data_IF_682685248519
#
_entry.id   IF_682685248519
#
_cell.length_a   1.000
_cell.length_b   1.000
_cell.length_c   1.000
_cell.angle_alpha   90.00
_cell.angle_beta   90.00
_cell.angle_gamma   90.00
#
_symmetry.space_group_name_H-M   'P 1'
#
loop_
_entity.id
_entity.type
_entity.pdbx_description
1 polymer ?
#
# COMPACT_ATOMS: atom_id res chain seq x y z
N UNK A 1 8.30 -14.86 -42.84
CA UNK A 1 7.95 -13.72 -43.60
C UNK A 1 6.88 -13.17 -43.80
N UNK A 2 5.81 -12.96 -43.34
CA UNK A 2 4.35 -12.70 -43.56
C UNK A 2 4.21 -11.59 -44.54
N UNK A 3 3.76 -11.87 -45.75
CA UNK A 3 3.23 -11.14 -46.61
C UNK A 3 1.97 -10.29 -47.11
N UNK A 4 1.20 -10.51 -45.91
CA UNK A 4 -0.15 -10.02 -45.55
C UNK A 4 -0.38 -8.83 -45.60
N UNK A 5 -0.60 -7.60 -46.19
CA UNK A 5 -0.45 -6.13 -45.40
C UNK A 5 -1.69 -6.18 -44.94
N UNK A 6 -1.40 -5.58 -43.19
CA UNK A 6 -2.36 -5.77 -42.55
C UNK A 6 -3.88 -4.83 -42.54
N UNK A 7 -5.04 -5.11 -42.98
CA UNK A 7 -5.94 -4.36 -43.24
C UNK A 7 -5.66 -2.93 -42.14
N UNK A 8 -5.75 -1.43 -42.94
CA UNK A 8 -5.46 -0.70 -42.15
C UNK A 8 -7.27 0.04 -41.70
N UNK A 9 -7.70 -0.72 -41.06
CA UNK A 9 -8.93 0.06 -40.72
C UNK A 9 -9.13 1.22 -39.79
N UNK A 10 -9.79 2.46 -40.30
CA UNK A 10 -9.84 3.48 -39.67
C UNK A 10 -9.77 3.50 -38.35
N UNK A 11 -11.11 2.16 -38.26
CA UNK A 11 -11.34 1.88 -36.66
C UNK A 11 -10.47 0.84 -36.31
N UNK A 12 -9.65 0.98 -35.50
CA UNK A 12 -8.86 0.67 -34.79
C UNK A 12 -9.82 -0.50 -33.85
N UNK A 13 -9.86 -1.78 -33.69
CA UNK A 13 -10.56 -2.89 -33.08
C UNK A 13 -10.17 -2.69 -31.73
N UNK A 14 -10.87 -1.78 -30.97
CA UNK A 14 -10.51 -1.81 -29.29
C UNK A 14 -10.96 -0.53 -29.00
N UNK A 15 -10.66 -0.60 -27.40
CA UNK A 15 -10.41 0.21 -26.42
C UNK A 15 -8.90 1.35 -26.51
N UNK A 16 -7.88 0.89 -28.04
CA UNK A 16 -6.63 1.72 -28.13
C UNK A 16 -7.01 3.20 -28.60
N UNK A 17 -6.06 4.10 -27.92
CA UNK A 17 -5.93 5.50 -28.58
C UNK A 17 -5.58 5.51 -29.59
N UNK A 18 -5.86 6.07 -30.97
CA UNK A 18 -5.33 6.46 -31.97
C UNK A 18 -4.17 6.77 -32.29
N UNK A 19 -3.30 6.57 -32.90
CA UNK A 19 -1.82 7.00 -32.76
C UNK A 19 -1.60 8.53 -32.85
N UNK A 20 -2.73 9.24 -33.41
CA UNK A 20 -3.07 10.87 -33.53
C UNK A 20 -2.55 11.39 -32.28
N UNK A 21 -4.37 10.66 -31.58
CA UNK A 21 -4.63 11.37 -30.14
C UNK A 21 -3.60 11.00 -28.81
N UNK A 22 -3.01 9.57 -29.15
CA UNK A 22 -1.90 9.93 -27.83
C UNK A 22 -0.51 10.76 -27.94
N UNK A 23 0.08 10.99 -29.66
CA UNK A 23 0.50 12.40 -29.22
C UNK A 23 -0.05 13.61 -28.54
N UNK A 24 -1.16 13.64 -29.14
CA UNK A 24 -1.33 15.43 -28.76
C UNK A 24 -2.30 14.73 -27.44
N UNK A 25 -1.76 13.96 -26.77
CA UNK A 25 -2.60 14.15 -25.36
C UNK A 25 -0.95 13.72 -24.49
N UNK A 26 -0.22 13.78 -25.22
CA UNK A 26 1.03 13.46 -24.45
C UNK A 26 1.81 14.36 -23.49
N UNK A 27 1.49 15.52 -23.56
CA UNK A 27 2.10 16.32 -22.82
C UNK A 27 1.16 16.62 -21.80
N UNK A 28 -0.31 16.32 -21.73
CA UNK A 28 -1.08 16.51 -20.76
C UNK A 28 -1.07 15.05 -19.65
N UNK A 29 -0.47 14.09 -20.22
CA UNK A 29 -0.25 12.41 -19.07
C UNK A 29 0.26 12.64 -18.50
N UNK A 30 1.59 13.40 -18.12
CA UNK A 30 2.56 13.68 -17.02
C UNK A 30 1.79 14.43 -16.08
N UNK A 31 1.30 15.44 -16.61
CA UNK A 31 0.40 16.68 -15.56
C UNK A 31 -0.54 16.32 -14.90
N UNK A 32 -1.54 15.47 -15.60
CA UNK A 32 -2.92 14.99 -15.09
C UNK A 32 -2.48 13.83 -14.05
N UNK A 33 -1.45 12.86 -14.28
CA UNK A 33 -0.54 11.98 -13.30
C UNK A 33 -0.44 12.31 -12.27
N UNK A 34 0.30 13.48 -12.54
CA UNK A 34 0.57 13.95 -11.33
C UNK A 34 -0.38 14.74 -10.07
N UNK A 35 -1.34 15.36 -10.56
CA UNK A 35 -2.53 15.74 -9.90
C UNK A 35 -3.28 14.90 -9.54
N UNK A 36 -3.83 13.90 -10.07
CA UNK A 36 -4.12 12.43 -9.41
C UNK A 36 -3.54 11.68 -8.69
N UNK A 37 -2.06 11.46 -9.01
CA UNK A 37 -1.33 10.88 -7.99
C UNK A 37 -1.28 11.83 -6.19
N UNK A 38 -1.37 12.98 -6.60
CA UNK A 38 -1.66 14.31 -5.73
C UNK A 38 -2.89 13.94 -4.35
N UNK A 39 -3.84 14.16 -5.11
CA UNK A 39 -4.96 13.17 -4.61
C UNK A 39 -5.07 12.19 -3.95
N UNK A 40 -4.99 10.88 -4.24
CA UNK A 40 -4.56 9.30 -4.19
C UNK A 40 -4.14 9.50 -2.60
N UNK A 41 -2.57 10.28 -2.91
CA UNK A 41 -1.93 10.38 -1.53
C UNK A 41 -2.39 10.83 -0.66
N UNK A 42 -3.29 12.00 -0.67
CA UNK A 42 -3.82 12.88 0.18
C UNK A 42 -5.04 12.18 0.68
N UNK A 43 -6.21 11.04 0.08
CA UNK A 43 -6.72 10.26 0.53
C UNK A 43 -6.26 9.74 1.37
N UNK A 44 -5.17 8.72 0.88
CA UNK A 44 -4.47 7.60 1.69
C UNK A 44 -4.35 7.97 2.66
N UNK A 45 -3.30 9.14 2.80
CA UNK A 45 -2.84 10.04 4.31
C UNK A 45 -4.11 10.20 5.05
N UNK A 46 -4.93 11.04 4.71
CA UNK A 46 -5.83 11.03 5.85
C UNK A 46 -6.55 9.56 6.84
N UNK A 47 -6.77 8.69 5.42
CA UNK A 47 -7.34 7.42 6.05
C UNK A 47 -6.28 6.68 6.76
N UNK A 48 -4.93 6.95 7.07
CA UNK A 48 -4.20 6.27 7.34
C UNK A 48 -3.62 7.41 9.10
N UNK A 49 -4.35 8.19 8.88
CA UNK A 49 -3.79 9.22 10.15
C UNK A 49 -5.35 8.51 10.81
N UNK A 50 -6.39 8.81 10.03
CA UNK A 50 -7.61 8.25 11.13
C UNK A 50 -7.03 6.71 11.76
N UNK A 51 -6.79 6.11 11.20
CA UNK A 51 -6.18 4.40 12.21
C UNK A 51 -5.37 4.98 13.24
N UNK A 52 -4.15 5.71 12.45
CA UNK A 52 -3.30 5.84 13.72
C UNK A 52 -3.78 7.25 14.93
N UNK A 53 -4.31 7.87 14.07
CA UNK A 53 -5.25 8.47 15.85
C UNK A 53 -6.12 7.87 16.63
N UNK A 54 -6.77 6.67 16.49
CA UNK A 54 -7.72 5.95 17.16
C UNK A 54 -6.99 5.49 17.66
N UNK A 55 -5.54 4.76 17.86
CA UNK A 55 -4.55 4.30 18.36
C UNK A 55 -4.21 4.85 19.60
N UNK A 56 -4.67 5.96 19.66
CA UNK A 56 -3.99 7.12 21.30
C UNK A 56 -5.31 7.04 22.41
N UNK A 57 -5.66 5.89 22.66
CA UNK A 57 -6.50 5.56 23.81
C UNK A 57 -4.88 5.55 24.80
N UNK A 58 -4.22 6.48 25.33
CA UNK A 58 -3.62 6.42 26.60
C UNK A 58 -3.57 5.90 27.62
N UNK A 59 -4.11 5.20 28.00
CA UNK A 59 -4.49 4.16 29.19
C UNK A 59 -3.63 4.38 30.65
N UNK A 60 -2.44 5.54 30.28
CA UNK A 60 -1.57 5.53 31.25
C UNK A 60 -1.83 5.66 32.70
N UNK A 61 -3.43 6.33 32.72
CA UNK A 61 -3.93 6.94 33.45
C UNK A 61 -4.77 6.11 34.61
N UNK A 62 -5.21 4.91 34.08
CA UNK A 62 -6.24 3.89 34.36
C UNK A 62 -5.68 2.74 35.60
N UNK A 63 -5.56 3.14 36.52
CA UNK A 63 -5.21 1.89 37.45
C UNK A 63 -5.58 0.54 37.12
N UNK A 64 -4.92 -0.57 36.22
CA UNK A 64 -5.19 -1.87 35.70
C UNK A 64 -5.82 -2.61 37.21
N UNK A 65 -6.93 -3.58 36.94
CA UNK A 65 -7.26 -4.08 38.04
C UNK A 65 -5.53 -5.78 38.30
N UNK A 66 -5.46 -6.27 39.56
CA UNK A 66 -4.22 -7.10 39.89
C UNK A 66 -4.48 -8.04 38.66
N UNK A 67 -5.47 -9.24 38.44
CA UNK A 67 -5.50 -9.69 37.74
C UNK A 67 -5.13 -9.85 36.06
N UNK A 68 -5.65 -8.21 35.55
CA UNK A 68 -4.90 -7.64 34.28
C UNK A 68 -3.11 -7.85 34.21
N UNK A 69 -2.72 -7.22 35.34
CA UNK A 69 -1.10 -7.51 35.34
C UNK A 69 -0.55 -9.08 35.37
N UNK A 70 -1.13 -9.65 36.32
CA UNK A 70 -0.60 -10.99 36.08
C UNK A 70 -0.55 -11.58 34.93
N UNK A 71 -1.88 -11.34 33.87
CA UNK A 71 -2.09 -11.87 33.00
C UNK A 71 -1.08 -11.23 31.80
N UNK A 72 -0.37 -9.74 31.58
CA UNK A 72 0.44 -9.61 30.82
C UNK A 72 2.09 -9.73 31.16
N UNK A 73 2.18 -10.15 32.99
CA UNK A 73 3.46 -10.29 32.85
C UNK A 73 3.75 -12.20 32.13
N UNK A 74 2.70 -12.78 32.21
CA UNK A 74 2.35 -14.27 31.98
C UNK A 74 2.85 -14.47 30.24
N UNK A 75 1.66 -13.55 29.51
CA UNK A 75 2.13 -13.07 28.45
C UNK A 75 3.62 -12.69 27.82
N UNK A 76 3.56 -11.62 28.45
CA UNK A 76 5.45 -10.53 28.06
C UNK A 76 6.31 -11.88 28.34
N UNK A 77 6.09 -12.95 29.60
CA UNK A 77 7.03 -13.98 29.47
C UNK A 77 7.03 -15.18 28.81
N UNK A 78 5.98 -15.21 27.71
CA UNK A 78 5.98 -16.20 26.74
C UNK A 78 6.38 -15.82 25.51
N UNK A 79 6.55 -14.08 25.37
CA UNK A 79 6.38 -13.68 24.48
C UNK A 79 8.37 -13.46 23.74
N UNK A 80 8.68 -13.75 25.45
CA UNK A 80 10.03 -13.08 25.48
C UNK A 80 11.23 -14.36 25.05
N UNK A 81 10.03 -15.60 25.44
CA UNK A 81 10.80 -16.66 25.45
C UNK A 81 10.77 -17.59 23.78
N UNK A 82 9.20 -16.62 23.12
CA UNK A 82 9.41 -17.00 21.63
C UNK A 82 10.38 -15.83 20.95
N UNK A 83 10.76 -15.29 21.09
CA UNK A 83 11.60 -14.03 20.10
C UNK A 83 13.46 -15.08 20.42
N UNK A 84 13.78 -15.78 21.45
CA UNK A 84 15.21 -16.71 21.77
C UNK A 84 15.03 -18.07 20.74
N UNK A 85 14.44 -18.24 20.29
CA UNK A 85 14.23 -19.53 19.52
C UNK A 85 14.40 -19.53 17.70
N UNK A 86 14.50 -17.85 17.72
CA UNK A 86 14.92 -17.89 15.86
C UNK A 86 16.32 -17.32 15.41
N UNK A 87 17.26 -17.73 15.64
CA UNK A 87 18.54 -17.59 14.76
C UNK A 87 18.87 -18.80 14.17
N UNK A 88 18.65 -18.71 12.82
CA UNK A 88 19.40 -19.71 11.43
C UNK A 88 20.68 -19.73 11.50
N UNK A 89 21.50 -20.99 12.05
CA UNK A 89 22.65 -21.43 11.44
C UNK A 89 22.64 -21.11 10.17
N UNK A 90 23.31 -20.07 9.54
CA UNK A 90 24.45 -20.44 8.58
C UNK A 90 26.19 -20.57 8.39
N UNK A 91 26.53 -21.19 8.44
CA UNK A 91 27.84 -21.82 7.88
C UNK A 91 28.54 -20.98 7.05
N UNK A 92 29.64 -20.41 6.90
CA UNK A 92 30.49 -20.25 6.26
C UNK A 92 31.99 -20.57 5.97
#
# INVERSE_FOLDING_TARGET
MAIFPKPTSYYEQGFRRSPALERATAPFRVRNAITGAGIVVFCVSVYAYSILAVRQDDFSDIELPAHVVAQQKEAAAARAAATSGSSPSSSK
#
